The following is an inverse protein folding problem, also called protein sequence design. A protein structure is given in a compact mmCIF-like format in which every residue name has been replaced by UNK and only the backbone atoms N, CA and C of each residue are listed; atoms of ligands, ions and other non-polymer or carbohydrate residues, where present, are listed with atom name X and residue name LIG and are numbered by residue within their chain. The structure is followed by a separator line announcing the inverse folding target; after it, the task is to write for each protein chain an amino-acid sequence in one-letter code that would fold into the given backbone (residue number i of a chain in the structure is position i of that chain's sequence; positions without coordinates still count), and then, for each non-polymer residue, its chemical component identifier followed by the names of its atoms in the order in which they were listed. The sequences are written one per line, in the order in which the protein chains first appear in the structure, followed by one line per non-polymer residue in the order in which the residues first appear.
data_IF_197682428884
#
_entry.id   IF_197682428884
#
_cell.length_a   1.000
_cell.length_b   1.000
_cell.length_c   1.000
_cell.angle_alpha   90.00
_cell.angle_beta   90.00
_cell.angle_gamma   90.00
#
_symmetry.space_group_name_H-M   'P 1'
#
loop_
_entity.id
_entity.type
_entity.pdbx_description
1 polymer ?
#
# COMPACT_ATOMS: atom_id res chain seq x y z
N UNK A 1 9.98 12.33 15.73
CA UNK A 1 9.34 12.30 16.98
C UNK A 1 10.55 12.99 18.25
N UNK A 2 10.01 13.72 19.03
CA UNK A 2 11.69 14.11 20.29
C UNK A 2 12.28 13.42 21.24
N UNK A 3 11.06 12.07 21.40
CA UNK A 3 11.14 10.95 21.70
C UNK A 3 10.91 9.72 20.99
N UNK A 4 12.07 8.56 21.43
CA UNK A 4 11.62 7.55 20.91
C UNK A 4 10.21 6.32 22.03
N UNK A 5 8.94 6.36 21.41
CA UNK A 5 8.08 5.35 22.10
C UNK A 5 8.42 3.64 21.89
N UNK A 6 8.50 3.36 22.84
CA UNK A 6 9.25 1.35 22.71
C UNK A 6 7.71 0.96 22.54
N UNK A 7 6.97 0.40 22.19
CA UNK A 7 5.49 -0.42 22.55
C UNK A 7 6.57 -1.86 23.26
N UNK A 8 5.41 -2.05 24.12
CA UNK A 8 5.75 -3.52 25.05
C UNK A 8 4.58 -4.26 24.60
N UNK A 9 3.36 -3.74 24.62
CA UNK A 9 2.26 -4.37 23.80
C UNK A 9 1.29 -3.90 22.84
N UNK A 10 0.61 -4.94 22.15
CA UNK A 10 -0.48 -4.18 21.21
C UNK A 10 -1.79 -5.34 21.31
N UNK A 11 -3.11 -4.79 21.51
CA UNK A 11 -4.38 -5.52 21.35
C UNK A 11 -5.67 -4.46 20.75
N UNK A 12 -6.28 -5.32 19.86
CA UNK A 12 -7.64 -4.65 19.00
C UNK A 12 -7.28 -3.31 18.47
N UNK A 13 -7.66 -1.87 18.91
CA UNK A 13 -7.59 -0.40 18.58
C UNK A 13 -6.13 0.01 19.30
N UNK A 14 -5.76 -1.16 20.04
CA UNK A 14 -4.51 -0.24 21.29
C UNK A 14 -2.94 -0.53 20.68
N UNK A 15 -2.11 0.44 21.23
CA UNK A 15 -0.85 0.11 21.15
C UNK A 15 -0.47 0.31 22.73
N UNK A 16 0.24 -0.18 23.94
CA UNK A 16 1.19 -0.20 24.86
C UNK A 16 2.33 0.28 25.26
N UNK A 17 2.85 1.30 25.56
CA UNK A 17 4.44 1.50 25.75
C UNK A 17 5.15 0.59 27.03
N UNK A 18 6.31 0.51 26.96
CA UNK A 18 7.06 0.57 28.46
C UNK A 18 6.28 0.73 29.59
N UNK A 19 6.24 1.93 29.54
CA UNK A 19 6.02 3.18 30.90
C UNK A 19 4.49 3.24 31.03
N UNK A 20 3.43 2.01 30.32
CA UNK A 20 2.16 1.56 30.78
C UNK A 20 0.97 2.34 30.11
N UNK A 21 1.47 3.86 29.18
CA UNK A 21 0.67 4.52 28.42
C UNK A 21 0.00 3.81 27.26
N UNK A 22 -1.49 4.15 26.75
CA UNK A 22 -2.04 3.61 26.06
C UNK A 22 -2.62 4.37 24.80
N UNK A 23 -2.36 3.88 23.76
CA UNK A 23 -2.45 4.77 22.73
C UNK A 23 -3.49 4.21 21.69
N UNK A 24 -4.18 5.05 20.98
CA UNK A 24 -5.09 4.72 19.89
C UNK A 24 -4.08 4.06 18.88
N UNK A 25 -4.53 3.32 17.96
CA UNK A 25 -2.97 2.92 16.64
C UNK A 25 -3.72 3.36 15.78
N UNK A 26 -3.50 4.46 15.20
CA UNK A 26 -3.74 4.76 13.76
C UNK A 26 -2.55 4.06 12.85
N UNK A 27 -1.39 3.58 13.51
CA UNK A 27 -0.38 2.91 12.36
C UNK A 27 -0.64 1.66 11.76
N UNK A 28 -1.49 0.75 12.46
CA UNK A 28 -2.08 -0.68 12.01
C UNK A 28 -1.05 -1.68 11.48
N UNK A 29 0.20 -1.16 12.01
CA UNK A 29 1.24 -1.61 11.38
C UNK A 29 1.66 -1.30 10.70
N UNK A 30 1.78 -0.20 9.89
CA UNK A 30 1.42 0.24 8.28
C UNK A 30 0.80 -0.13 7.76
N UNK A 31 -0.55 -0.72 7.96
CA UNK A 31 -1.59 -0.95 7.66
C UNK A 31 -2.13 -2.83 7.07
N UNK A 32 -0.82 -3.54 7.73
CA UNK A 32 -1.23 -5.40 7.69
C UNK A 32 -2.53 -5.36 8.58
N UNK A 33 -2.73 -4.47 9.66
CA UNK A 33 -3.98 -4.91 11.01
C UNK A 33 -5.38 -4.12 10.74
N UNK A 34 -5.78 -5.08 9.46
CA UNK A 34 -6.93 -4.66 8.68
C UNK A 34 -8.29 -4.65 10.12
N UNK A 35 -8.21 -5.96 10.70
CA UNK A 35 -9.10 -6.15 12.24
C UNK A 35 -8.37 -6.04 13.22
N UNK A 36 -7.05 -5.11 13.31
CA UNK A 36 -7.19 -4.90 14.76
C UNK A 36 -5.29 -5.66 14.90
N UNK A 37 -4.82 -5.45 16.36
CA UNK A 37 -3.68 -5.83 16.61
C UNK A 37 -4.31 -7.08 17.18
N UNK A 38 -3.36 -8.07 17.42
CA UNK A 38 -3.95 -9.66 17.85
C UNK A 38 -4.94 -10.20 17.23
N UNK A 39 -5.13 -10.33 15.86
CA UNK A 39 -6.73 -10.90 15.71
C UNK A 39 -6.87 -11.98 16.27
N UNK A 40 -7.55 -13.04 16.76
CA UNK A 40 -7.89 -14.02 16.93
C UNK A 40 -7.51 -15.08 16.62
N UNK A 41 -8.27 -15.04 15.08
CA UNK A 41 -7.94 -16.23 14.62
C UNK A 41 -6.47 -16.12 13.59
N UNK A 42 -5.48 -15.45 13.70
CA UNK A 42 -4.36 -15.26 13.33
C UNK A 42 -3.50 -15.76 14.77
N UNK A 43 -3.73 -15.24 16.17
CA UNK A 43 -3.11 -15.67 17.37
C UNK A 43 -3.41 -17.24 17.08
N UNK A 44 -4.45 -17.64 16.82
CA UNK A 44 -4.85 -19.46 16.94
C UNK A 44 -4.00 -20.46 16.34
N UNK A 45 -4.21 -19.57 14.72
CA UNK A 45 -3.25 -20.18 13.33
C UNK A 45 -1.64 -20.41 14.15
N UNK A 46 -1.10 -19.47 14.58
CA UNK A 46 0.15 -19.30 14.82
C UNK A 46 0.40 -20.15 16.58
N UNK A 47 0.16 -20.40 17.23
CA UNK A 47 0.11 -20.90 18.30
C UNK A 47 -0.40 -22.73 17.88
N UNK A 48 -1.14 -23.00 16.82
CA UNK A 48 -1.11 -24.49 16.40
C UNK A 48 -0.14 -24.84 15.33
N UNK A 49 0.22 -24.06 14.10
CA UNK A 49 1.33 -23.57 13.75
C UNK A 49 2.81 -23.87 14.39
N UNK A 50 3.38 -22.91 15.47
CA UNK A 50 4.66 -23.70 16.15
C UNK A 50 4.47 -24.78 16.81
N UNK A 51 3.37 -25.46 17.25
CA UNK A 51 3.68 -26.82 17.91
C UNK A 51 3.41 -28.24 16.54
N UNK A 52 3.63 -27.40 15.12
CA UNK A 52 3.63 -28.49 13.95
C UNK A 52 5.70 -27.74 13.17
N UNK A 53 5.93 -27.27 13.56
CA UNK A 53 7.43 -26.35 13.10
C UNK A 53 7.05 -25.06 12.51
N UNK A 54 7.96 -24.26 12.26
CA UNK A 54 7.96 -23.05 11.70
C UNK A 54 9.03 -22.71 10.21
N UNK A 55 10.01 -23.55 9.84
CA UNK A 55 10.77 -23.79 9.04
C UNK A 55 11.28 -25.00 8.18
N UNK A 56 10.75 -25.38 7.44
CA UNK A 56 11.03 -27.06 6.38
C UNK A 56 11.73 -26.87 5.63
N UNK A 57 12.14 -25.41 4.99
CA UNK A 57 13.20 -25.84 3.93
C UNK A 57 12.47 -26.15 2.27
N UNK A 58 11.29 -26.78 2.36
CA UNK A 58 10.27 -27.05 1.30
C UNK A 58 8.92 -26.83 1.61
N UNK A 59 8.40 -26.84 0.53
CA UNK A 59 7.02 -26.48 0.03
C UNK A 59 6.30 -27.20 1.47
N UNK A 60 4.90 -27.00 2.11
CA UNK A 60 4.28 -27.17 2.73
C UNK A 60 2.87 -26.92 2.47
N UNK A 61 1.57 -27.93 2.45
CA UNK A 61 0.31 -27.64 2.22
C UNK A 61 -0.27 -26.37 2.64
N UNK A 62 0.28 -25.66 3.56
CA UNK A 62 -0.11 -24.32 3.93
C UNK A 62 0.22 -23.21 2.70
N UNK A 63 1.04 -23.42 1.94
CA UNK A 63 1.00 -22.53 0.87
C UNK A 63 0.40 -22.82 -0.26
N UNK A 64 -0.01 -23.81 -0.19
CA UNK A 64 -1.37 -24.26 -1.96
C UNK A 64 -2.29 -23.46 -1.20
N UNK A 65 -2.83 -23.61 -0.16
CA UNK A 65 -3.96 -23.24 0.66
C UNK A 65 -4.44 -21.49 0.45
N UNK A 66 -2.86 -20.99 0.96
CA UNK A 66 -2.78 -19.32 0.80
C UNK A 66 -2.75 -18.69 -0.76
N UNK A 67 -2.26 -19.65 -1.51
CA UNK A 67 -2.17 -19.74 -3.07
C UNK A 67 -3.57 -19.89 -3.70
N UNK A 68 -4.19 -20.62 -3.19
CA UNK A 68 -5.61 -20.78 -3.67
C UNK A 68 -6.78 -19.61 -3.28
N UNK A 69 -6.58 -19.00 -1.76
CA UNK A 69 -7.37 -18.26 -1.41
C UNK A 69 -7.15 -16.82 -1.71
N UNK A 70 -5.90 -16.68 -2.17
CA UNK A 70 -5.54 -15.28 -3.15
C UNK A 70 -6.12 -15.58 -4.79
N UNK A 71 -5.66 -16.73 -5.31
CA UNK A 71 -6.33 -17.02 -6.98
C UNK A 71 -7.58 -16.65 -6.75
N UNK A 72 -8.73 -16.99 -5.58
CA UNK A 72 -9.97 -16.98 -5.20
C UNK A 72 -10.12 -15.84 -5.46
N UNK A 73 -9.65 -14.55 -4.63
CA UNK A 73 -9.94 -12.83 -4.37
C UNK A 73 -10.08 -12.48 -6.01
N UNK A 74 -9.74 -12.65 -6.83
CA UNK A 74 -9.22 -12.12 -8.44
C UNK A 74 -9.18 -12.78 -9.37
N UNK A 75 -9.81 -12.74 -10.12
CA UNK A 75 -10.01 -13.40 -11.48
C UNK A 75 -8.52 -12.69 -12.29
N UNK A 76 -7.65 -12.08 -12.46
CA UNK A 76 -6.37 -11.80 -12.56
C UNK A 76 -5.76 -13.19 -12.26
N UNK A 77 -5.73 -13.41 -11.81
CA UNK A 77 -4.52 -14.48 -11.01
C UNK A 77 -4.74 -16.16 -10.87
N UNK A 78 -3.98 -16.57 -12.04
CA UNK A 78 -3.72 -17.73 -12.15
C UNK A 78 -3.06 -18.35 -11.66
N UNK A 79 -1.97 -18.02 -11.01
CA UNK A 79 -0.59 -18.53 -10.51
C UNK A 79 0.00 -17.22 -9.29
N UNK A 80 0.89 -17.64 -8.25
CA UNK A 80 1.42 -17.18 -7.01
C UNK A 80 2.49 -17.33 -6.34
N UNK A 81 3.55 -16.85 -6.39
CA UNK A 81 4.35 -16.57 -6.06
C UNK A 81 4.99 -16.14 -4.44
N UNK A 82 5.23 -16.90 -3.32
CA UNK A 82 5.83 -16.33 -2.18
C UNK A 82 7.35 -15.66 -2.00
N UNK A 83 7.28 -14.20 -1.60
CA UNK A 83 8.23 -13.83 -1.06
C UNK A 83 8.36 -13.10 0.52
N UNK A 84 9.14 -12.76 0.89
CA UNK A 84 8.86 -11.92 2.29
C UNK A 84 8.73 -11.04 2.61
N UNK A 85 8.87 -9.78 1.44
CA UNK A 85 8.37 -8.42 1.48
C UNK A 85 7.74 -8.16 0.02
N UNK A 86 7.21 -6.56 0.03
CA UNK A 86 6.48 -6.04 -0.99
C UNK A 86 7.62 -5.68 -1.74
N UNK A 87 8.52 -5.71 -1.89
CA UNK A 87 9.80 -4.94 -2.09
C UNK A 87 10.72 -6.02 -2.85
N UNK A 88 10.16 -7.33 -2.69
CA UNK A 88 11.42 -8.43 -3.20
C UNK A 88 10.19 -8.69 -4.21
N UNK A 89 9.05 -8.59 -3.87
CA UNK A 89 7.51 -8.78 -4.67
C UNK A 89 7.57 -7.73 -6.60
N UNK A 90 7.75 -6.67 -5.52
CA UNK A 90 8.23 -5.72 -6.69
C UNK A 90 9.02 -5.77 -8.10
N UNK A 91 10.26 -6.43 -7.37
CA UNK A 91 11.59 -6.67 -7.43
C UNK A 91 11.54 -7.89 -8.66
N UNK A 92 10.49 -9.10 -8.37
CA UNK A 92 10.29 -10.52 -8.96
C UNK A 92 9.51 -9.89 -9.82
N UNK A 93 8.23 -9.17 -9.72
CA UNK A 93 7.74 -8.53 -10.67
C UNK A 93 8.12 -7.87 -11.74
N UNK A 94 9.44 -6.83 -11.78
CA UNK A 94 9.83 -6.54 -12.79
C UNK A 94 10.58 -7.23 -13.67
N UNK A 95 11.36 -8.31 -12.86
CA UNK A 95 12.38 -9.21 -13.07
C UNK A 95 11.60 -10.01 -14.12
N UNK A 96 10.40 -10.32 -13.89
CA UNK A 96 9.58 -11.28 -14.58
C UNK A 96 9.40 -10.57 -16.23
N UNK A 97 8.10 -9.23 -15.41
CA UNK A 97 8.32 -8.37 -16.55
C UNK A 97 9.10 -8.13 -17.87
N UNK A 98 10.42 -7.99 -17.81
CA UNK A 98 11.85 -7.75 -18.75
C UNK A 98 12.43 -9.26 -19.26
N UNK A 99 11.70 -9.93 -18.56
CA UNK A 99 12.29 -11.42 -18.67
C UNK A 99 11.29 -11.65 -20.20
N UNK A 100 9.85 -11.70 -19.53
CA UNK A 100 8.76 -11.88 -20.82
C UNK A 100 8.71 -11.21 -22.10
N UNK A 101 9.03 -10.10 -21.68
CA UNK A 101 9.10 -9.24 -22.94
C UNK A 101 10.00 -8.75 -23.86
N UNK A 102 11.20 -9.14 -23.31
CA UNK A 102 12.37 -8.22 -23.71
C UNK A 102 12.71 -7.31 -23.77
N UNK A 103 11.96 -6.28 -23.50
CA UNK A 103 12.23 -4.94 -23.21
C UNK A 103 12.82 -4.92 -21.55
N UNK A 104 12.90 -3.31 -21.99
CA UNK A 104 13.82 -2.71 -20.36
C UNK A 104 13.22 -2.25 -19.55
N UNK A 105 12.57 -1.09 -19.85
CA UNK A 105 11.88 -0.08 -19.13
C UNK A 105 10.66 -0.40 -18.55
N UNK A 106 10.63 0.10 -16.97
CA UNK A 106 9.36 -0.22 -16.25
C UNK A 106 9.09 1.07 -15.72
N UNK A 107 7.39 1.62 -16.33
CA UNK A 107 7.51 3.24 -15.47
C UNK A 107 6.40 3.03 -14.25
N UNK A 108 7.02 4.02 -13.39
CA UNK A 108 6.21 4.04 -12.46
C UNK A 108 5.14 5.45 -12.29
N UNK A 109 4.58 5.68 -11.69
CA UNK A 109 3.49 6.80 -11.22
C UNK A 109 4.32 7.79 -10.81
N UNK A 110 4.58 9.09 -10.62
CA UNK A 110 4.98 9.93 -9.88
C UNK A 110 4.19 10.32 -8.25
N UNK A 111 5.16 10.32 -7.31
CA UNK A 111 4.43 9.84 -6.23
C UNK A 111 3.99 8.70 -5.58
N UNK A 112 3.97 7.35 -5.94
CA UNK A 112 4.02 6.47 -5.70
C UNK A 112 4.98 5.59 -5.26
N UNK A 113 5.04 4.78 -4.27
CA UNK A 113 5.65 4.07 -3.71
C UNK A 113 5.70 2.58 -3.62
N UNK A 114 6.72 1.80 -3.90
CA UNK A 114 7.31 0.40 -4.73
C UNK A 114 8.17 -0.20 -4.30
N UNK A 115 8.12 -0.08 -2.71
CA UNK A 115 9.70 -0.92 -1.93
C UNK A 115 10.84 0.14 -2.10
N UNK A 116 11.77 -1.11 -1.98
CA UNK A 116 13.03 0.05 -1.35
C UNK A 116 14.81 -0.79 -2.66
N UNK A 117 13.91 -2.13 -3.20
CA UNK A 117 15.06 -2.11 -4.36
C UNK A 117 16.10 -0.92 -5.41
N UNK A 118 16.19 -0.59 -5.90
CA UNK A 118 16.79 0.39 -6.51
C UNK A 118 16.36 0.10 -7.59
N UNK A 119 15.60 -0.08 -8.26
CA UNK A 119 14.72 0.24 -9.39
C UNK A 119 13.29 0.82 -9.46
N UNK A 120 12.88 0.64 -7.53
CA UNK A 120 11.67 0.84 -7.26
C UNK A 120 11.93 2.63 -6.23
N UNK A 121 13.58 2.46 -6.08
CA UNK A 121 13.94 3.85 -5.72
C UNK A 121 14.12 5.20 -6.31
N UNK A 122 13.04 5.45 -7.19
CA UNK A 122 13.05 6.64 -8.40
C UNK A 122 11.98 6.97 -8.43
N UNK A 123 12.17 8.46 -8.48
CA UNK A 123 10.95 9.91 -8.13
C UNK A 123 11.24 10.74 -9.62
N UNK A 124 9.83 11.22 -9.80
CA UNK A 124 10.03 12.80 -11.00
C UNK A 124 10.71 13.43 -10.45
N UNK A 125 11.22 14.31 -10.88
CA UNK A 125 12.45 15.65 -10.77
C UNK A 125 11.56 16.42 -10.43
N UNK A 126 12.04 17.41 -9.54
CA UNK A 126 11.21 18.68 -9.27
C UNK A 126 11.47 19.70 -10.26
N UNK A 127 12.13 19.37 -11.59
CA UNK A 127 13.08 20.43 -12.29
C UNK A 127 11.97 20.17 -13.75
N UNK A 128 10.98 18.88 -13.99
CA UNK A 128 10.73 18.36 -14.79
C UNK A 128 9.16 19.01 -15.14
N UNK A 129 8.58 18.87 -16.45
CA UNK A 129 7.33 19.17 -16.77
C UNK A 129 6.36 18.16 -15.85
N UNK A 130 5.20 18.63 -15.44
CA UNK A 130 4.12 18.35 -14.92
C UNK A 130 3.55 16.91 -16.35
N UNK A 131 3.81 17.28 -16.65
CA UNK A 131 2.96 16.14 -17.89
C UNK A 131 3.59 15.20 -19.07
N UNK A 132 4.94 15.43 -18.65
CA UNK A 132 6.54 14.37 -19.14
C UNK A 132 7.44 14.34 -17.67
N UNK A 133 7.26 14.14 -16.64
CA UNK A 133 8.24 14.01 -16.04
C UNK A 133 9.27 13.04 -16.31
N UNK A 134 10.33 13.75 -15.97
CA UNK A 134 11.89 12.76 -15.91
C UNK A 134 11.98 12.18 -14.61
N UNK A 135 12.75 10.79 -14.95
CA UNK A 135 12.78 10.17 -13.66
C UNK A 135 14.57 10.30 -12.94
N UNK A 136 14.71 10.61 -11.69
CA UNK A 136 15.28 10.65 -11.07
C UNK A 136 15.85 9.62 -9.92
N UNK A 137 16.97 9.68 -9.27
CA UNK A 137 16.71 8.68 -8.39
C UNK A 137 16.41 9.16 -6.64
N UNK A 138 15.91 8.09 -5.96
CA UNK A 138 15.50 9.07 -4.73
C UNK A 138 16.48 8.62 -3.53
N UNK A 139 17.94 9.59 -3.16
CA UNK A 139 18.21 9.17 -2.36
C UNK A 139 19.70 8.81 -2.68
N UNK A 140 20.83 8.48 -1.73
CA UNK A 140 22.39 8.39 -2.57
C UNK A 140 22.49 6.74 -2.36
N UNK A 141 23.58 6.54 -3.31
CA UNK A 141 23.61 5.50 -3.52
C UNK A 141 23.47 4.44 -4.38
N UNK A 142 22.32 5.03 -4.96
CA UNK A 142 21.77 4.16 -6.07
C UNK A 142 22.56 4.63 -7.69
N UNK A 143 22.82 3.93 -8.58
CA UNK A 143 23.29 4.58 -10.05
C UNK A 143 22.47 5.28 -11.05
N UNK A 144 22.71 6.28 -11.15
CA UNK A 144 22.00 7.11 -12.32
C UNK A 144 21.22 6.59 -13.58
N UNK A 145 21.94 5.72 -13.97
CA UNK A 145 22.06 4.84 -15.15
C UNK A 145 20.68 4.43 -14.86
N UNK A 146 20.44 3.70 -13.78
CA UNK A 146 18.72 3.13 -13.27
C UNK A 146 17.69 3.90 -13.60
N UNK A 147 17.53 5.48 -13.09
CA UNK A 147 16.89 6.11 -13.21
C UNK A 147 16.71 6.40 -14.59
N UNK A 148 17.67 6.82 -15.43
CA UNK A 148 17.91 7.58 -16.83
C UNK A 148 16.97 6.58 -17.67
N UNK A 149 18.07 5.50 -17.75
CA UNK A 149 18.25 4.43 -18.58
C UNK A 149 16.86 3.14 -18.50
N UNK A 150 16.58 2.59 -17.76
CA UNK A 150 16.00 1.71 -17.13
C UNK A 150 14.76 2.19 -16.75
N UNK A 151 14.20 3.29 -15.78
CA UNK A 151 12.95 3.46 -14.94
C UNK A 151 12.11 4.65 -15.91
N UNK A 152 10.78 4.86 -15.93
CA UNK A 152 10.07 5.96 -16.39
C UNK A 152 9.27 6.23 -15.22
N UNK A 153 9.04 7.90 -15.35
CA UNK A 153 8.00 8.28 -14.20
C UNK A 153 7.26 8.81 -15.41
N UNK A 154 5.67 8.48 -14.63
CA UNK A 154 4.62 8.98 -15.62
C UNK A 154 3.85 9.61 -14.66
N UNK A 155 2.65 10.93 -15.36
CA UNK A 155 2.15 11.64 -14.44
C UNK A 155 0.96 10.97 -13.97
N UNK A 156 0.61 11.01 -12.52
CA UNK A 156 -0.70 10.40 -11.80
C UNK A 156 -1.86 11.08 -12.63
N UNK A 157 -3.09 10.61 -12.77
CA UNK A 157 -4.31 11.03 -13.04
C UNK A 157 -4.43 12.33 -14.25
N UNK A 158 -3.46 11.82 -15.43
CA UNK A 158 -3.19 12.32 -16.36
C UNK A 158 -2.74 12.04 -17.59
N UNK A 159 -3.86 12.31 -18.57
CA UNK A 159 -4.15 11.34 -20.04
C UNK A 159 -2.59 11.41 -20.13
N UNK A 160 -1.83 12.25 -20.18
CA UNK A 160 -0.67 12.48 -21.15
C UNK A 160 0.51 11.48 -20.67
N UNK A 161 -0.08 10.36 -19.62
CA UNK A 161 0.71 8.86 -19.23
C UNK A 161 0.12 8.38 -20.28
N UNK A 162 -1.07 8.28 -20.81
CA UNK A 162 -1.21 7.07 -22.08
C UNK A 162 -0.93 7.62 -23.56
N UNK A 163 -0.45 8.57 -23.51
CA UNK A 163 0.37 9.21 -24.86
C UNK A 163 2.45 8.76 -24.97
N UNK A 164 2.55 8.97 -23.26
CA UNK A 164 3.78 8.93 -23.14
C UNK A 164 4.04 7.04 -23.53
N UNK A 165 2.91 6.04 -23.33
CA UNK A 165 2.76 5.07 -22.82
C UNK A 165 3.07 4.08 -24.74
N UNK A 166 2.23 5.04 -24.94
CA UNK A 166 2.26 4.68 -26.91
C UNK A 166 3.56 5.27 -27.23
N UNK A 167 4.26 6.13 -26.87
CA UNK A 167 5.37 7.23 -27.35
C UNK A 167 6.64 5.98 -26.82
N UNK A 168 6.44 5.15 -25.99
CA UNK A 168 7.85 3.89 -25.51
C UNK A 168 7.40 2.91 -25.61
N UNK A 169 6.14 2.58 -26.27
CA UNK A 169 6.04 0.78 -25.79
C UNK A 169 6.71 -0.27 -26.32
N UNK A 170 7.42 0.53 -27.45
CA UNK A 170 8.54 -0.50 -27.82
C UNK A 170 9.59 -0.94 -26.81
N UNK A 171 10.06 -0.22 -25.64
CA UNK A 171 10.98 -0.18 -24.95
C UNK A 171 10.32 -0.62 -23.41
N UNK A 172 8.98 -0.75 -23.36
CA UNK A 172 8.08 -0.27 -22.42
C UNK A 172 7.94 -2.00 -21.93
N UNK A 173 8.68 -2.68 -20.83
CA UNK A 173 8.08 -4.09 -20.54
C UNK A 173 6.57 -3.71 -19.27
N UNK A 174 6.61 -3.01 -18.82
CA UNK A 174 5.75 -3.08 -17.97
C UNK A 174 5.34 -1.36 -17.36
N UNK A 175 4.42 -1.10 -17.31
CA UNK A 175 3.59 -0.04 -16.34
C UNK A 175 2.99 -0.70 -14.71
N UNK A 176 3.30 0.20 -13.55
CA UNK A 176 3.24 -0.18 -12.70
C UNK A 176 2.67 1.15 -11.69
N UNK A 177 1.14 0.66 -10.84
CA UNK A 177 0.79 1.72 -10.34
C UNK A 177 0.09 1.22 -9.34
N UNK A 178 0.37 1.76 -8.18
CA UNK A 178 -0.91 1.51 -6.69
C UNK A 178 -1.98 2.83 -7.38
N UNK A 179 -2.78 1.65 -7.39
CA UNK A 179 -4.18 2.11 -7.99
C UNK A 179 -4.97 2.72 -6.68
N UNK A 180 -4.90 2.99 -5.63
CA UNK A 180 -4.64 4.16 -5.01
C UNK A 180 -3.68 4.26 -4.09
N UNK A 181 -3.48 5.87 -4.41
CA UNK A 181 -1.82 5.85 -4.11
C UNK A 181 -1.69 6.10 -2.44
N UNK A 182 -0.84 5.78 -2.19
CA UNK A 182 -0.35 5.82 -0.60
C UNK A 182 -0.22 7.52 -0.22
N UNK A 183 0.74 8.35 -1.36
CA UNK A 183 0.29 9.94 -0.81
C UNK A 183 -0.83 10.39 -0.97
N UNK A 184 -1.71 10.06 -1.62
CA UNK A 184 -2.86 10.95 -1.86
C UNK A 184 -4.01 9.45 -2.09
N UNK A 185 -4.32 9.36 -1.17
CA UNK A 185 -5.28 7.79 -1.26
C UNK A 185 -6.75 8.48 -1.58
N UNK A 186 -7.39 8.12 -2.62
CA UNK A 186 -8.35 8.79 -3.46
C UNK A 186 -9.10 7.38 -3.93
N UNK A 187 -10.69 7.06 -3.99
CA UNK A 187 -11.29 6.14 -4.21
C UNK A 187 -12.30 6.43 -5.90
N UNK A 188 -11.72 8.14 -6.47
CA UNK A 188 -12.00 8.60 -7.92
C UNK A 188 -11.23 7.97 -8.84
N UNK A 189 -10.64 7.29 -9.02
CA UNK A 189 -9.47 6.63 -10.19
C UNK A 189 -10.14 6.03 -10.96
N UNK A 190 -11.81 5.44 -11.18
CA UNK A 190 -12.15 4.62 -12.21
C UNK A 190 -11.37 4.84 -13.81
N UNK A 191 -12.19 6.33 -14.09
CA UNK A 191 -11.61 6.44 -15.39
C UNK A 191 -10.13 6.64 -15.90
N UNK A 192 -9.38 7.13 -15.17
CA UNK A 192 -8.21 7.26 -15.34
C UNK A 192 -7.35 5.62 -15.19
N UNK A 193 -8.07 4.77 -14.39
CA UNK A 193 -7.76 3.22 -14.18
C UNK A 193 -8.16 2.11 -15.67
N UNK A 194 -9.33 2.49 -15.88
CA UNK A 194 -9.89 2.27 -17.15
C UNK A 194 -9.14 2.91 -18.69
N UNK A 195 -8.81 3.55 -18.70
CA UNK A 195 -8.13 4.20 -19.85
C UNK A 195 -6.67 3.90 -19.69
N UNK A 196 -5.64 3.86 -18.66
CA UNK A 196 -4.70 3.06 -18.52
C UNK A 196 -4.49 1.50 -18.63
N UNK A 197 -5.47 0.74 -18.42
CA UNK A 197 -6.02 -0.64 -18.85
C UNK A 197 -5.88 -0.87 -20.28
N UNK A 198 -6.57 0.17 -21.12
CA UNK A 198 -6.80 0.35 -22.39
C UNK A 198 -5.81 -0.03 -23.51
N UNK A 199 -5.01 1.87 -23.13
CA UNK A 199 -3.86 1.86 -23.31
C UNK A 199 -2.76 0.49 -23.48
N UNK A 200 -2.50 0.17 -22.10
CA UNK A 200 -1.62 -0.66 -21.89
C UNK A 200 -1.92 -2.32 -23.20
N UNK A 201 -3.27 -2.52 -23.03
CA UNK A 201 -3.76 -3.50 -24.12
C UNK A 201 -3.41 -3.27 -25.73
N UNK A 202 -3.65 -2.06 -25.53
CA UNK A 202 -3.07 -1.60 -27.36
C UNK A 202 -2.08 -1.59 -27.72
N UNK A 203 -1.12 -1.26 -26.83
CA UNK A 203 0.38 -1.48 -27.01
C UNK A 203 1.44 -2.28 -26.46
N UNK A 204 0.42 -3.57 -26.28
CA UNK A 204 1.11 -4.47 -25.77
C UNK A 204 2.10 -4.49 -24.57
N UNK A 205 1.94 -3.38 -23.70
CA UNK A 205 2.36 -3.51 -22.78
C UNK A 205 1.90 -4.08 -21.34
N UNK A 206 2.83 -4.72 -20.47
CA UNK A 206 2.40 -5.35 -19.24
C UNK A 206 1.68 -4.51 -18.24
N UNK A 207 0.60 -4.38 -17.24
CA UNK A 207 -0.31 -3.55 -16.27
C UNK A 207 0.29 -4.37 -14.48
N UNK A 208 0.99 -3.79 -14.06
CA UNK A 208 1.04 -4.48 -12.58
C UNK A 208 0.36 -3.06 -11.75
N UNK A 209 -0.76 -4.15 -10.85
CA UNK A 209 -1.50 -3.50 -9.50
C UNK A 209 -0.40 -3.69 -8.79
N UNK A 210 0.31 -2.36 -8.01
CA UNK A 210 0.88 -2.50 -6.68
C UNK A 210 -0.48 -2.65 -5.64
N UNK A 211 -0.44 -3.98 -4.85
CA UNK A 211 -1.96 -4.18 -4.29
C UNK A 211 -1.17 -4.14 -2.97
N UNK A 212 0.42 -3.96 -2.17
CA UNK A 212 0.84 -4.25 -0.96
C UNK A 212 -0.10 -3.39 -0.29
N UNK A 213 -0.02 -2.44 -0.63
CA UNK A 213 -1.44 -1.72 0.96
C UNK A 213 -2.71 -2.53 0.18
N UNK A 214 -3.19 -1.94 -0.57
CA UNK A 214 -4.63 -1.62 -0.72
C UNK A 214 -5.58 -3.49 -0.85
N UNK A 215 -4.66 -4.43 -1.52
CA UNK A 215 -5.00 -5.63 -1.47
C UNK A 215 -5.57 -6.39 0.23
N UNK A 216 -6.36 -6.76 -0.01
CA UNK A 216 -7.47 -7.09 1.33
C UNK A 216 -8.13 -6.11 1.91
N UNK A 217 -7.41 -4.52 1.74
CA UNK A 217 -8.08 -4.23 2.76
C UNK A 217 -9.06 -2.93 2.18
N UNK A 218 -9.23 -2.88 0.70
CA UNK A 218 -10.17 -1.32 0.40
C UNK A 218 -11.12 -2.59 0.17
N UNK A 219 -10.99 -3.96 -0.70
CA UNK A 219 -11.96 -4.98 -0.67
C UNK A 219 -11.58 -6.42 -0.40
N UNK A 220 -12.05 -7.54 -0.20
CA UNK A 220 -11.53 -8.69 -0.25
C UNK A 220 -10.78 -8.75 -1.80
N UNK A 221 -10.76 -8.61 -2.69
CA UNK A 221 -10.01 -8.47 -4.08
C UNK A 221 -9.47 -7.30 -4.33
N UNK A 222 -9.34 -6.34 -3.18
CA UNK A 222 -8.55 -5.45 -3.21
C UNK A 222 -9.22 -4.24 -4.59
N UNK A 223 -8.07 -3.78 -5.00
CA UNK A 223 -8.67 -2.53 -5.59
C UNK A 223 -8.95 -3.00 -7.62
N UNK A 224 -8.51 -4.49 -7.38
CA UNK A 224 -8.75 -5.10 -8.73
C UNK A 224 -10.78 -5.80 -8.68
N UNK A 225 -10.99 -5.91 -7.39
CA UNK A 225 -12.45 -6.09 -7.38
C UNK A 225 -13.06 -4.73 -7.60
N UNK A 226 -12.67 -3.81 -6.23
CA UNK A 226 -13.49 -2.13 -6.13
C UNK A 226 -13.19 -1.71 -8.00
N UNK A 227 -12.31 -1.69 -8.12
CA UNK A 227 -12.44 -0.83 -10.02
C UNK A 227 -12.97 -2.08 -11.21
N UNK A 228 -13.24 -3.19 -10.80
CA UNK A 228 -13.21 -4.15 -11.75
C UNK A 228 -12.48 -4.01 -13.35
N UNK A 229 -11.05 -4.01 -12.77
CA UNK A 229 -9.77 -4.00 -13.55
C UNK A 229 -9.23 -4.95 -13.32
N UNK A 230 -8.81 -5.87 -14.90
CA UNK A 230 -7.92 -6.96 -14.46
C UNK A 230 -6.41 -6.28 -14.67
N UNK A 231 -5.14 -6.33 -13.90
CA UNK A 231 -3.91 -6.43 -14.03
C UNK A 231 -3.51 -7.27 -15.25
N UNK A 232 -2.02 -7.44 -15.91
CA UNK A 232 -1.73 -8.96 -16.08
C UNK A 232 -0.65 -9.43 -14.92
N UNK A 233 -0.11 -8.51 -13.89
CA UNK A 233 0.35 -9.12 -12.71
C UNK A 233 0.03 -7.98 -11.44
N UNK A 234 0.05 -8.76 -10.01
CA UNK A 234 -0.34 -8.05 -8.91
C UNK A 234 0.61 -8.21 -7.97
N UNK A 235 0.75 -7.60 -7.03
CA UNK A 235 1.83 -7.87 -6.01
C UNK A 235 0.93 -7.49 -4.37
N UNK A 236 0.99 -8.55 -3.72
CA UNK A 236 0.35 -8.44 -2.43
C UNK A 236 1.59 -8.14 -1.44
N UNK A 237 0.94 -8.07 0.15
CA UNK A 237 2.12 -7.71 1.10
C UNK A 237 1.04 -7.63 2.40
N UNK A 238 1.34 -7.06 3.33
CA UNK A 238 1.10 -6.49 4.38
C UNK A 238 -0.42 -7.22 5.34
N UNK A 239 -1.66 -6.90 5.04
CA UNK A 239 -2.59 -7.57 4.90
C UNK A 239 -2.63 -9.26 4.88
N UNK A 240 -1.97 -9.50 3.71
CA UNK A 240 -2.24 -10.84 2.91
C UNK A 240 -1.56 -11.80 4.17
N UNK A 241 -0.81 -11.26 4.60
CA UNK A 241 0.34 -12.36 5.86
C UNK A 241 -0.23 -12.03 7.46
N UNK A 242 -1.62 -10.98 7.77
CA UNK A 242 -2.00 -11.35 9.01
C UNK A 242 -1.08 -10.36 9.69
N UNK A 243 0.06 -9.91 9.93
CA UNK A 243 0.43 -9.00 10.06
C UNK A 243 2.06 -9.65 10.43
N UNK A 244 2.19 -10.79 9.70
CA UNK A 244 4.04 -11.62 9.50
C UNK A 244 4.29 -11.36 7.84
N UNK A 245 5.55 -10.97 8.19
CA UNK A 245 6.42 -10.54 6.75
C UNK A 245 6.14 -11.60 5.65
N UNK A 246 5.72 -10.94 4.04
CA UNK A 246 5.24 -11.18 3.12
C UNK A 246 5.49 -10.78 2.04
N UNK A 247 5.75 -11.25 1.19
CA UNK A 247 5.46 -10.95 -0.47
C UNK A 247 4.69 -11.67 -1.19
N UNK A 248 3.66 -11.45 -2.41
CA UNK A 248 3.57 -11.67 -3.12
C UNK A 248 3.44 -11.16 -4.42
N UNK A 249 3.93 -12.42 -5.69
CA UNK A 249 3.63 -12.46 -6.91
C UNK A 249 2.53 -12.82 -7.44
N UNK A 250 2.04 -12.17 -8.20
CA UNK A 250 0.41 -12.91 -8.91
C UNK A 250 0.51 -12.21 -10.23
N UNK A 251 -0.63 -13.64 -10.65
CA UNK A 251 -0.95 -13.02 -12.01
C UNK A 251 -1.24 -13.69 -13.41
N UNK A 252 -1.47 -13.14 -14.30
CA UNK A 252 -1.48 -14.34 -15.88
C UNK A 252 -1.01 -15.59 -15.68
N UNK A 253 -1.60 -16.30 -15.96
CA UNK A 253 -0.49 -17.57 -16.30
C UNK A 253 1.21 -17.38 -17.29
N UNK A 254 0.51 -16.71 -18.34
CA UNK A 254 1.60 -16.11 -19.34
C UNK A 254 2.44 -15.47 -18.70
N UNK A 255 2.37 -14.60 -17.57
CA UNK A 255 4.14 -13.75 -16.58
C UNK A 255 4.23 -15.00 -15.87
N UNK A 256 3.73 -15.45 -14.53
CA UNK A 256 3.78 -16.76 -14.41
C UNK A 256 4.77 -17.61 -14.45
N UNK A 257 4.24 -18.19 -15.77
CA UNK A 257 5.19 -18.78 -16.39
C UNK A 257 7.46 -18.20 -16.39
N UNK A 258 7.48 -17.27 -15.96
CA UNK A 258 8.77 -16.76 -16.12
C UNK A 258 9.74 -17.32 -14.91
N UNK A 259 8.61 -17.66 -13.43
CA UNK A 259 8.85 -18.49 -12.18
C UNK A 259 9.15 -19.72 -12.64
N UNK A 260 8.49 -20.80 -13.43
CA UNK A 260 8.32 -22.18 -13.50
C UNK A 260 9.26 -22.61 -14.72
N UNK A 261 9.50 -21.69 -15.86
CA UNK A 261 10.23 -22.10 -17.20
C UNK A 261 8.81 -22.63 -17.82
N UNK A 262 8.11 -22.77 -17.63
CA UNK A 262 6.69 -23.71 -18.32
C UNK A 262 6.77 -23.08 -19.84
N UNK A 263 5.98 -23.85 -20.86
CA UNK A 263 5.99 -23.61 -22.36
C UNK A 263 6.81 -22.90 -22.86
N UNK A 264 8.37 -23.34 -22.68
CA UNK A 264 9.63 -21.89 -23.10
C UNK A 264 10.06 -20.97 -22.93
N UNK A 265 9.06 -20.64 -21.61
CA UNK A 265 9.40 -19.15 -21.25
C UNK A 265 10.50 -18.56 -20.50
N UNK A 266 11.12 -17.44 -20.69
CA UNK A 266 12.33 -17.77 -20.15
C UNK A 266 12.30 -17.59 -19.29
N UNK A 267 13.00 -18.30 -18.01
CA UNK A 267 13.12 -18.36 -16.46
C UNK A 267 13.96 -17.27 -15.80
N UNK A 268 13.48 -16.49 -14.85
CA UNK A 268 13.83 -15.57 -14.24
C UNK A 268 14.85 -16.42 -12.37
N UNK A 269 15.57 -16.22 -11.58
CA UNK A 269 16.11 -16.18 -10.68
C UNK A 269 15.33 -15.89 -10.03
N UNK A 270 14.17 -16.51 -9.40
CA UNK A 270 13.57 -15.79 -8.27
C UNK A 270 13.74 -17.29 -6.52
N UNK A 271 13.94 -16.90 -5.93
CA UNK A 271 14.44 -17.50 -4.33
C UNK A 271 14.21 -16.94 -3.17
N UNK A 272 14.26 -17.36 -2.29
CA UNK A 272 15.07 -16.70 -0.77
C UNK A 272 14.03 -18.16 0.17
N UNK A 273 15.78 -18.11 1.34
CA UNK A 273 15.46 -19.07 2.10
C UNK A 273 14.01 -19.10 3.00
N UNK A 274 13.40 -18.16 3.31
CA UNK A 274 12.18 -18.03 3.92
C UNK A 274 11.11 -17.76 3.12
N UNK A 275 10.97 -18.04 2.18
CA UNK A 275 9.62 -17.85 1.03
C UNK A 275 8.89 -18.76 1.17
N UNK A 276 7.40 -18.91 1.46
CA UNK A 276 6.01 -19.67 1.98
C UNK A 276 6.54 -20.15 3.76
N UNK A 277 7.41 -19.04 4.39
CA UNK A 277 7.24 -19.66 5.89
C UNK A 277 6.08 -19.86 6.52
N UNK A 278 6.23 -21.28 7.22
CA UNK A 278 4.87 -21.67 7.72
C UNK A 278 4.05 -20.84 8.97
N UNK A 279 4.38 -20.32 9.57
CA UNK A 279 3.89 -19.39 10.44
C UNK A 279 3.02 -18.23 9.39
N UNK A 280 3.80 -17.72 8.74
CA UNK A 280 3.08 -16.80 7.76
C UNK A 280 2.36 -17.35 6.82
N UNK A 281 2.10 -18.36 6.31
CA UNK A 281 1.10 -18.93 5.70
C UNK A 281 -0.07 -19.52 6.59
N UNK A 282 0.48 -19.66 8.01
CA UNK A 282 -0.71 -19.98 8.31
C UNK A 282 -1.19 -18.79 8.78
N UNK A 283 -0.68 -17.89 9.43
CA UNK A 283 -1.57 -16.34 9.68
C UNK A 283 -2.11 -15.80 8.23
N UNK A 284 -1.29 -15.88 7.21
CA UNK A 284 -2.49 -15.44 5.80
C UNK A 284 -3.65 -16.19 5.77
N UNK A 285 -3.44 -17.55 5.60
CA UNK A 285 -4.76 -18.36 5.84
C UNK A 285 -5.92 -17.67 6.88
N UNK A 286 -5.42 -17.55 8.02
CA UNK A 286 -6.20 -17.27 9.01
C UNK A 286 -7.15 -16.00 8.86
N UNK A 287 -5.88 -15.10 8.28
CA UNK A 287 -6.73 -13.84 8.54
C UNK A 287 -7.59 -13.34 7.00
N UNK A 288 -7.05 -14.35 5.85
CA UNK A 288 -8.10 -13.96 4.72
C UNK A 288 -9.05 -14.57 4.89
N UNK A 289 -9.09 -16.00 5.42
CA UNK A 289 -10.64 -16.89 5.68
C UNK A 289 -11.24 -15.95 6.44
N UNK A 290 -10.84 -15.12 7.64
CA UNK A 290 -11.49 -14.75 8.14
C UNK A 290 -12.05 -13.06 7.44
N UNK A 291 -11.34 -12.95 7.00
CA UNK A 291 -11.89 -11.15 6.20
C UNK A 291 -12.55 -11.95 5.24
N UNK A 292 -12.51 -13.33 3.81
CA UNK A 292 -13.54 -13.41 3.18
C UNK A 292 -14.99 -13.95 3.79
N UNK A 293 -15.07 -14.52 5.12
CA UNK A 293 -16.27 -14.73 5.51
C UNK A 293 -17.08 -13.54 6.41
N UNK A 294 -16.47 -12.51 6.51
CA UNK A 294 -17.13 -11.35 6.89
C UNK A 294 -16.99 -9.86 6.41
N UNK A 295 -16.72 -10.71 4.82
CA UNK A 295 -16.52 -9.24 4.11
C UNK A 295 -17.42 -8.02 3.49
N UNK A 296 -19.31 -8.81 4.06
CA UNK A 296 -19.91 -8.32 3.91
C UNK A 296 -20.54 -7.11 5.28
N UNK A 297 -19.39 -7.20 6.36
CA UNK A 297 -19.54 -6.16 7.89
C UNK A 297 -18.31 -5.60 7.56
N UNK A 298 -16.90 -6.34 7.34
CA UNK A 298 -15.59 -5.70 7.54
C UNK A 298 -15.63 -3.89 6.74
N UNK A 299 -15.84 -4.69 5.24
CA UNK A 299 -15.38 -3.55 4.60
C UNK A 299 -16.61 -2.45 4.30
N UNK A 300 -17.98 -2.46 4.34
CA UNK A 300 -18.49 -1.45 4.69
C UNK A 300 -18.21 -0.29 5.84
N UNK A 301 -17.57 -1.63 6.55
CA UNK A 301 -17.78 -0.51 8.43
C UNK A 301 -16.56 0.22 7.91
N UNK A 302 -15.42 0.15 7.31
CA UNK A 302 -13.74 0.39 7.29
C UNK A 302 -14.51 1.65 5.98
N UNK A 303 -15.19 1.47 5.29
CA UNK A 303 -15.04 2.71 4.22
C UNK A 303 -16.15 3.55 4.98
N UNK A 304 -17.13 3.31 5.80
CA UNK A 304 -18.11 4.39 6.73
C UNK A 304 -17.37 4.99 7.08
N UNK A 305 -17.07 4.06 8.09
CA UNK A 305 -15.84 5.42 9.96
C UNK A 305 -14.63 6.05 8.87
N UNK A 306 -13.74 5.56 7.73
CA UNK A 306 -12.96 6.52 7.07
C UNK A 306 -13.53 7.81 6.30
N UNK A 307 -14.65 7.52 5.73
CA UNK A 307 -15.06 8.59 5.49
C UNK A 307 -16.03 9.57 6.21
N UNK A 308 -16.08 8.80 7.28
CA UNK A 308 -16.91 9.78 8.59
C UNK A 308 -15.83 10.63 9.28
N UNK A 309 -14.20 9.91 9.25
CA UNK A 309 -13.00 10.65 9.85
C UNK A 309 -12.89 12.15 9.00
N UNK A 310 -12.76 11.99 8.10
CA UNK A 310 -12.24 12.56 6.62
C UNK A 310 -13.10 13.47 6.63
N UNK A 311 -14.51 13.52 6.66
CA UNK A 311 -15.73 14.76 6.45
C UNK A 311 -15.43 15.24 7.59
N UNK A 312 -15.63 14.90 8.97
CA UNK A 312 -15.63 15.80 10.09
C UNK A 312 -14.53 16.59 10.34
N UNK A 313 -13.42 15.80 9.78
CA UNK A 313 -12.21 16.71 10.37
C UNK A 313 -12.08 17.78 9.38
N UNK A 314 -12.62 17.45 7.62
CA UNK A 314 -12.56 18.17 6.60
C UNK A 314 -13.30 19.75 7.20
N UNK A 315 -14.37 19.34 7.30
CA UNK A 315 -15.65 19.88 8.11
C UNK A 315 -15.23 21.15 8.98
N UNK A 316 -14.49 21.04 10.14
CA UNK A 316 -13.75 21.66 10.93
C UNK A 316 -12.77 22.27 10.72
N UNK A 317 -11.88 21.89 9.81
CA UNK A 317 -10.68 22.86 9.22
C UNK A 317 -11.20 23.77 8.51
N UNK A 318 -12.29 23.56 7.33
CA UNK A 318 -13.03 24.55 6.50
C UNK A 318 -13.67 25.72 7.45
N UNK A 319 -14.55 24.76 8.55
CA UNK A 319 -14.93 26.29 9.43
C UNK A 319 -14.44 27.19 10.38
N UNK A 320 -13.42 26.69 10.13
CA UNK A 320 -11.92 27.20 10.90
C UNK A 320 -10.93 27.85 10.61
N UNK A 321 -11.07 27.96 8.77
CA UNK A 321 -9.78 28.80 8.27
C UNK A 321 -8.60 27.92 8.37
N UNK A 322 -8.61 26.57 8.68
CA UNK A 322 -7.16 25.84 8.88
C UNK A 322 -6.89 25.32 7.37
N UNK A 323 -5.58 25.47 7.20
CA UNK A 323 -5.09 24.77 5.53
C UNK A 323 -4.38 23.79 6.11
N UNK A 324 -5.80 22.85 5.83
CA UNK A 324 -5.35 21.31 5.60
C UNK A 324 -5.84 20.69 5.52
N UNK A 325 -6.43 19.63 5.22
CA UNK A 325 -7.64 18.58 4.45
C UNK A 325 -7.20 17.13 4.61
N UNK A 326 -8.00 16.10 5.09
CA UNK A 326 -7.85 14.77 5.06
C UNK A 326 -8.16 14.29 3.76
N UNK A 327 -7.03 13.20 3.36
CA UNK A 327 -7.57 12.65 1.88
C UNK A 327 -8.16 10.62 2.89
N UNK A 328 -8.84 10.53 1.70
CA UNK A 328 -9.21 8.99 2.05
C UNK A 328 -9.29 8.27 1.03
N UNK A 329 -9.08 6.80 1.47
CA UNK A 329 -9.58 5.74 0.66
C UNK A 329 -10.08 4.68 1.32
N UNK A 330 -11.27 4.41 1.81
CA UNK A 330 -12.22 3.99 3.02
C UNK A 330 -11.51 4.22 4.20
N UNK A 331 -10.53 3.22 4.70
CA UNK A 331 -9.69 2.92 6.49
C UNK A 331 -8.04 3.55 6.20
N UNK A 332 -7.94 3.98 4.41
CA UNK A 332 -6.04 4.23 4.44
C UNK A 332 -6.92 5.70 4.45
N UNK A 333 -5.91 6.47 5.12
CA UNK A 333 -6.15 8.05 5.61
C UNK A 333 -4.85 9.10 5.43
N UNK A 334 -4.86 10.26 5.18
CA UNK A 334 -3.59 11.32 5.19
C UNK A 334 -3.74 12.74 5.10
N UNK A 335 -3.88 13.49 6.15
CA UNK A 335 -3.54 14.62 6.33
C UNK A 335 -2.90 15.30 5.51
N UNK A 336 -2.98 16.27 4.89
CA UNK A 336 -1.98 16.85 4.43
C UNK A 336 -2.44 18.38 4.39
N UNK A 337 -1.42 18.82 5.10
CA UNK A 337 -1.49 20.40 5.42
C UNK A 337 -1.61 21.55 3.87
N UNK A 338 -2.14 21.93 3.18
CA UNK A 338 -2.30 22.51 2.44
C UNK A 338 -3.80 22.82 2.15
N UNK A 339 -3.87 24.40 1.86
CA UNK A 339 -5.14 24.97 1.64
C UNK A 339 -5.98 24.63 -0.21
N UNK A 340 -5.07 23.93 -0.79
CA UNK A 340 -5.22 24.23 -2.24
C UNK A 340 -5.92 22.67 -2.36
N UNK A 341 -6.71 22.46 -3.28
CA UNK A 341 -6.70 21.19 -4.03
C UNK A 341 -5.73 20.62 -4.38
N UNK A 342 -6.22 19.33 -3.83
CA UNK A 342 -4.35 18.21 -3.85
C UNK A 342 -5.48 17.12 -4.56
N UNK A 343 -5.03 16.84 -5.97
CA UNK A 343 -4.99 16.36 -7.49
C UNK A 343 -3.76 15.23 -7.26
N UNK A 344 -3.00 15.58 -7.71
CA UNK A 344 -1.34 14.46 -7.26
C UNK A 344 -0.35 14.81 -6.31
N UNK A 345 0.09 13.90 -5.98
CA UNK A 345 1.61 14.22 -5.04
C UNK A 345 2.76 15.66 -5.26
N UNK A 346 2.12 15.85 -6.19
CA UNK A 346 3.09 17.61 -6.68
C UNK A 346 2.25 18.58 -6.57
N UNK A 347 1.17 17.92 -5.74
CA UNK A 347 0.50 19.35 -5.31
C UNK A 347 0.63 19.53 -3.91
N UNK A 348 0.69 18.88 -3.09
CA UNK A 348 1.62 18.38 -1.55
C UNK A 348 2.59 19.37 -1.59
N UNK A 349 2.53 20.54 -0.82
CA UNK A 349 3.11 21.17 -0.56
C UNK A 349 4.15 20.91 1.06
N UNK A 350 5.23 21.07 0.70
CA UNK A 350 6.19 20.42 2.12
C UNK A 350 6.71 22.16 2.65
N UNK A 351 6.01 23.11 2.67
CA UNK A 351 6.25 24.36 3.21
C UNK A 351 5.69 24.60 4.68
N UNK A 352 4.71 23.47 4.89
CA UNK A 352 3.90 23.32 6.14
C UNK A 352 4.48 22.35 7.09
N UNK A 353 5.77 21.52 6.52
CA UNK A 353 6.49 20.29 7.24
C UNK A 353 6.78 20.66 8.92
N UNK A 354 6.72 21.95 9.39
CA UNK A 354 6.84 22.15 10.57
C UNK A 354 5.74 21.79 11.55
N UNK A 355 4.81 22.60 10.98
CA UNK A 355 3.21 22.75 11.54
C UNK A 355 2.70 20.81 11.54
N UNK A 356 3.34 20.32 10.20
CA UNK A 356 2.59 19.01 10.56
C UNK A 356 3.43 17.97 11.52
N UNK A 357 4.86 18.33 11.80
CA UNK A 357 5.37 17.96 12.98
C UNK A 357 4.87 17.92 14.08
N UNK A 358 4.84 19.03 14.36
CA UNK A 358 4.02 19.18 15.55
C UNK A 358 2.51 19.59 16.01
N UNK A 359 1.67 19.08 15.03
CA UNK A 359 0.53 18.81 15.00
C UNK A 359 0.45 16.76 15.21
N UNK A 360 1.43 16.45 15.02
CA UNK A 360 1.64 14.82 15.43
C UNK A 360 2.18 15.14 16.47
N UNK A 361 3.06 15.46 17.25
CA UNK A 361 3.27 15.95 18.20
C UNK A 361 1.94 15.88 19.26
N UNK A 362 1.45 17.00 18.93
CA UNK A 362 -0.15 17.05 19.83
C UNK A 362 -0.84 16.02 19.89
N UNK A 363 -1.42 15.66 18.93
CA UNK A 363 -1.98 14.09 18.40
C UNK A 363 -1.68 13.18 19.23
N UNK A 364 0.05 13.01 19.28
CA UNK A 364 0.62 11.90 20.69
C UNK A 364 -0.11 12.60 21.93
N UNK A 365 -0.18 12.98 22.40
CA UNK A 365 -0.73 14.06 23.67
C UNK A 365 -2.08 13.77 23.78
N UNK A 366 -2.65 13.87 22.77
CA UNK A 366 -4.14 12.92 22.68
C UNK A 366 -3.81 11.78 22.86
N UNK A 367 -3.14 11.05 23.53
CA UNK A 367 -3.28 9.62 22.92
C UNK A 367 -3.12 8.89 21.77
N UNK A 368 -3.61 9.65 20.42
CA UNK A 368 -3.38 8.65 19.36
C UNK A 368 -2.21 8.79 18.59
N UNK A 369 -1.59 7.54 18.26
CA UNK A 369 -0.11 7.39 17.30
C UNK A 369 -0.48 7.41 15.72
N UNK A 370 0.22 7.91 14.91
CA UNK A 370 0.26 7.66 13.61
C UNK A 370 1.58 7.19 13.32
N UNK A 371 2.08 6.61 12.05
CA UNK A 371 3.44 6.63 12.07
C UNK A 371 4.07 8.01 11.72
N UNK A 372 3.76 9.26 11.82
CA UNK A 372 4.32 10.37 11.36
C UNK A 372 3.35 11.03 9.94
N UNK A 373 4.54 11.17 9.28
CA UNK A 373 3.98 11.97 7.75
C UNK A 373 4.19 11.03 7.33
N UNK A 374 2.45 10.15 7.33
CA UNK A 374 2.39 9.14 6.52
C UNK A 374 0.91 8.67 6.63
N UNK A 375 0.52 7.37 5.90
CA UNK A 375 -0.32 6.97 5.91
C UNK A 375 -0.80 6.60 7.90
N UNK A 376 -2.20 7.36 7.81
CA UNK A 376 -2.86 6.76 8.93
C UNK A 376 -3.84 5.53 8.56
N UNK A 377 -4.16 4.89 9.08
CA UNK A 377 -4.99 3.58 8.56
C UNK A 377 -6.30 3.39 10.29
N UNK A 378 -7.42 3.21 10.22
CA UNK A 378 -8.48 2.66 10.66
C UNK A 378 -8.31 1.19 10.34
N UNK A 379 -8.87 0.30 11.29
CA UNK A 379 -8.86 -1.51 11.76
C UNK A 379 -10.22 -1.36 12.04
N UNK A 380 -10.92 -2.78 11.85
CA UNK A 380 -12.24 -3.03 12.20
C UNK A 380 -11.89 -2.86 13.99
N UNK A 381 -11.41 -3.24 14.35
CA UNK A 381 -11.07 -3.05 16.22
C UNK A 381 -11.59 -1.71 16.79
N UNK A 382 -11.77 -0.54 15.43
CA UNK A 382 -11.54 0.69 15.80
C UNK A 382 -13.12 0.94 15.80
N UNK A 383 -14.09 0.46 16.88
CA UNK A 383 -15.37 1.12 17.06
C UNK A 383 -15.75 2.30 16.95
N UNK A 384 -17.48 2.61 16.81
CA UNK A 384 -17.37 3.83 16.39
C UNK A 384 -17.09 5.46 18.00
N UNK A 385 -17.15 4.40 19.12
CA UNK A 385 -16.65 5.27 20.58
C UNK A 385 -15.45 5.98 20.82
N UNK A 386 -14.52 4.84 19.74
CA UNK A 386 -12.63 4.96 19.02
C UNK A 386 -12.97 5.73 18.25
N UNK A 387 -13.29 5.67 17.43
CA UNK A 387 -13.09 6.64 16.08
C UNK A 387 -14.02 8.05 16.70
N UNK A 388 -15.06 8.45 17.34
CA UNK A 388 -14.99 9.58 18.32
C UNK A 388 -14.00 10.44 19.01
N UNK A 389 -13.11 9.63 19.37
CA UNK A 389 -11.82 9.74 20.27
C UNK A 389 -10.96 10.42 19.51
N UNK A 390 -10.93 9.59 18.20
CA UNK A 390 -9.99 10.06 17.30
C UNK A 390 -10.20 11.55 16.64
N UNK A 391 -11.21 11.41 16.28
CA UNK A 391 -11.85 13.00 15.57
C UNK A 391 -12.20 13.65 16.73
N UNK A 392 -11.66 14.13 18.17
CA UNK A 392 -11.73 14.74 18.63
C UNK A 392 -10.39 14.78 19.00
N UNK A 393 -9.36 14.17 18.89
CA UNK A 393 -8.03 14.10 19.22
C UNK A 393 -7.81 14.95 18.11
N UNK A 394 -8.08 14.97 16.90
CA UNK A 394 -7.43 15.55 15.49
C UNK A 394 -7.84 17.10 15.74
N UNK A 395 -9.58 17.37 16.18
CA UNK A 395 -9.51 18.34 16.45
C UNK A 395 -9.33 19.51 17.33
N UNK A 396 -8.67 19.01 18.93
CA UNK A 396 -8.18 19.21 19.41
C UNK A 396 -6.65 19.44 19.42
N UNK A 397 -6.24 18.37 18.33
CA UNK A 397 -4.89 18.79 17.90
C UNK A 397 -4.29 20.54 17.16
N UNK A 398 -5.34 20.88 16.62
CA UNK A 398 -5.49 21.67 15.51
C UNK A 398 -6.06 22.99 16.49
N UNK A 399 -6.04 22.45 17.61
CA UNK A 399 -6.70 23.71 18.49
C UNK A 399 -5.27 24.11 19.63
N UNK A 400 -4.53 23.10 20.00
CA UNK A 400 -3.13 23.28 20.35
C UNK A 400 -2.27 24.12 19.48
N UNK A 401 -2.17 23.56 17.88
CA UNK A 401 -1.76 24.56 17.04
C UNK A 401 -1.60 25.55 17.19
N UNK A 402 -2.82 25.95 17.56
CA UNK A 402 -3.10 27.30 17.22
C UNK A 402 -3.21 28.16 18.32
N UNK A 403 -3.12 27.98 19.61
CA UNK A 403 -2.68 28.08 21.12
C UNK A 403 -0.99 28.76 20.90
N UNK A 404 -0.16 27.24 20.37
CA UNK A 404 1.39 27.27 20.74
C UNK A 404 1.89 28.71 19.01
N UNK A 405 0.45 29.27 18.14
CA UNK A 405 0.95 30.24 16.80
C UNK A 405 1.32 29.85 15.97
N UNK A 406 1.17 28.75 15.75
CA UNK A 406 1.33 27.77 14.24
C UNK A 406 0.31 28.00 13.24
N UNK A 407 -0.95 28.29 13.14
CA UNK A 407 -1.63 28.33 12.54
C UNK A 407 -2.26 29.66 12.94
#
# INVERSE_FOLDING_TARGET
MPHQIYIESAEGPYLTDLDGNQYIDLTCGFGPNVVGNRAQPVEEALASQIKKGWHFGIPGAEQARLAELIKESSPAVDEVMFCNSGSEATMFAFRAARALTGKRVVALFDGSYHGIHDYALVKASNKSDRSEPTSSTLGAGIPEEISKDLMMMLPYRDENAYELIRKHKDDLALVVIEPVQSSNPRLDNQQFLDGLRAVCTECDVLLMFDEVITGFRIEYGGCQQYYNIEPDLVTYGKAAGGGMPIGVVAGSKRVMNTFSGADDTPTIFAGGTFNGHPLTMAAGIAILEHLKKNQEEIYPYLHEQGNRIASEINEFCTSNNIPAQMMNAGSMMHLIFSGEEIQSSRDISHSLYKVEKEFYLHLLGHNVIVPGIHLAFISYAHKPEIVDQVIDAFKKSFEDLREDGYL
#
